data_IF_235686860474
#
_entry.id   IF_235686860474
#
_cell.length_a   1.000
_cell.length_b   1.000
_cell.length_c   1.000
_cell.angle_alpha   90.00
_cell.angle_beta   90.00
_cell.angle_gamma   90.00
#
_symmetry.space_group_name_H-M   'P 1'
#
loop_
_entity.id
_entity.type
_entity.pdbx_description
1 polymer ?
#
# COMPACT_ATOMS: atom_id res chain seq x y z
N UNK A 1 29.25 -4.92 35.64
CA UNK A 1 29.76 -5.17 34.65
C UNK A 1 28.65 -5.03 33.21
N UNK A 2 28.99 -3.81 32.80
CA UNK A 2 27.78 -3.16 31.84
C UNK A 2 28.55 -3.80 30.42
N UNK A 3 27.27 -4.41 29.75
CA UNK A 3 27.57 -4.98 28.41
C UNK A 3 27.80 -3.99 27.27
N UNK A 4 29.08 -3.46 26.64
CA UNK A 4 28.88 -2.55 25.77
C UNK A 4 27.39 -2.91 24.93
N UNK A 5 26.62 -1.67 25.19
CA UNK A 5 25.78 -1.51 23.50
C UNK A 5 26.58 -1.21 22.50
N UNK A 6 27.13 -2.67 21.88
CA UNK A 6 27.32 -2.59 20.49
C UNK A 6 25.98 -2.02 19.91
N UNK A 7 25.88 -0.53 19.24
CA UNK A 7 24.90 -0.14 18.59
C UNK A 7 24.93 -0.63 16.81
N UNK A 8 24.64 -2.27 17.02
CA UNK A 8 24.35 -2.43 15.95
C UNK A 8 23.59 -1.55 14.95
N UNK A 9 24.66 -1.12 13.99
CA UNK A 9 23.75 -0.50 12.64
C UNK A 9 22.24 -1.45 12.53
N UNK A 10 21.70 -0.60 12.18
CA UNK A 10 20.42 -1.56 11.52
C UNK A 10 21.18 -2.21 9.72
N UNK A 11 20.88 -3.31 9.86
CA UNK A 11 21.61 -3.58 7.87
C UNK A 11 20.88 -2.67 7.10
N UNK A 12 21.62 -2.77 6.04
CA UNK A 12 20.82 -1.26 4.85
C UNK A 12 19.72 -2.43 4.71
N UNK A 13 18.87 -1.56 4.91
CA UNK A 13 17.06 -2.26 3.79
C UNK A 13 18.13 -2.55 2.66
N UNK A 14 17.60 -4.17 1.80
CA UNK A 14 17.34 -4.12 0.06
C UNK A 14 16.44 -3.73 0.07
N UNK A 15 16.33 -2.73 -1.30
CA UNK A 15 15.40 -2.40 -1.79
C UNK A 15 15.22 -3.38 -3.05
N UNK A 16 14.18 -3.81 -2.98
CA UNK A 16 13.84 -4.85 -4.18
C UNK A 16 13.09 -3.65 -5.26
N UNK A 17 13.16 -4.00 -6.65
CA UNK A 17 12.73 -3.58 -7.84
C UNK A 17 11.15 -3.60 -7.91
N UNK A 18 10.60 -2.61 -8.28
CA UNK A 18 9.42 -2.40 -9.19
C UNK A 18 9.19 -3.09 -10.15
N UNK A 19 9.84 -3.26 -10.90
CA UNK A 19 10.19 -3.60 -12.80
C UNK A 19 9.25 -2.45 -13.63
N UNK A 20 9.01 -1.39 -12.89
CA UNK A 20 8.35 -0.09 -13.72
C UNK A 20 9.71 0.69 -13.06
N UNK A 21 10.44 0.84 -14.61
CA UNK A 21 11.23 2.13 -14.72
C UNK A 21 11.18 3.59 -13.84
N UNK A 22 9.78 4.24 -14.14
CA UNK A 22 9.33 5.25 -13.88
C UNK A 22 9.21 5.11 -12.14
N UNK A 23 8.89 4.47 -11.92
CA UNK A 23 8.64 3.88 -9.79
C UNK A 23 9.78 3.90 -9.92
N UNK A 24 10.72 3.20 -10.33
CA UNK A 24 12.44 2.68 -9.73
C UNK A 24 13.04 4.31 -9.85
N UNK A 25 13.15 4.69 -10.23
CA UNK A 25 13.95 5.81 -10.97
C UNK A 25 13.13 7.02 -9.36
N UNK A 26 11.62 6.96 -9.35
CA UNK A 26 11.27 7.91 -8.40
C UNK A 26 12.05 7.38 -6.97
N UNK A 27 11.79 6.03 -6.65
CA UNK A 27 12.00 5.54 -5.13
C UNK A 27 13.56 5.97 -5.42
N UNK A 28 14.37 6.04 -6.08
CA UNK A 28 15.51 5.76 -6.04
C UNK A 28 16.08 7.25 -5.88
N UNK A 29 15.56 8.34 -6.54
CA UNK A 29 15.91 9.97 -6.48
C UNK A 29 14.82 10.87 -6.05
N UNK A 30 13.80 10.30 -5.87
CA UNK A 30 12.61 11.18 -5.65
C UNK A 30 11.89 10.98 -4.18
N UNK A 31 11.68 10.17 -3.73
CA UNK A 31 11.10 9.00 -2.70
C UNK A 31 10.98 10.36 -1.22
N UNK A 32 12.51 10.21 -1.52
CA UNK A 32 12.58 10.82 0.12
C UNK A 32 12.14 12.53 0.09
N UNK A 33 12.43 12.93 -0.77
CA UNK A 33 12.25 14.67 -0.86
C UNK A 33 10.83 14.71 -1.02
N UNK A 34 10.18 14.25 -0.88
CA UNK A 34 8.36 14.02 -0.70
C UNK A 34 8.23 13.67 1.05
N UNK A 35 7.69 14.64 1.97
CA UNK A 35 7.51 14.43 3.29
C UNK A 35 6.57 12.98 3.37
N UNK A 36 6.43 12.51 4.04
CA UNK A 36 5.11 11.01 4.63
C UNK A 36 6.28 10.22 5.17
N UNK A 37 5.23 9.07 5.75
CA UNK A 37 5.76 7.99 6.51
C UNK A 37 5.95 6.72 6.15
N UNK A 38 5.19 6.72 4.54
CA UNK A 38 5.00 5.39 3.92
C UNK A 38 6.69 5.07 3.79
N UNK A 39 6.74 3.59 3.39
CA UNK A 39 8.33 2.67 3.65
C UNK A 39 8.30 2.65 1.85
N UNK A 40 9.62 2.74 1.95
CA UNK A 40 9.82 2.54 0.30
C UNK A 40 9.82 1.29 -0.41
N UNK A 41 10.41 0.52 0.73
CA UNK A 41 10.28 -1.12 0.19
C UNK A 41 8.68 -1.65 0.35
N UNK A 42 7.80 -0.89 0.86
CA UNK A 42 6.53 -1.10 0.37
C UNK A 42 6.27 -0.88 -0.62
N UNK A 43 6.20 0.41 -0.81
CA UNK A 43 5.98 1.20 -2.29
C UNK A 43 6.97 0.04 -3.59
N UNK A 44 8.09 -0.46 -3.48
CA UNK A 44 8.22 -1.09 -4.56
C UNK A 44 7.50 -2.15 -4.78
N UNK A 45 6.88 -2.85 -3.57
CA UNK A 45 6.44 -4.35 -3.95
C UNK A 45 5.37 -3.80 -3.99
N UNK A 46 4.25 -3.31 -3.92
CA UNK A 46 3.06 -2.44 -4.20
C UNK A 46 3.10 -2.30 -6.05
N UNK A 47 3.97 -1.60 -5.69
CA UNK A 47 3.96 -1.29 -7.39
C UNK A 47 4.21 -1.95 -8.38
N UNK A 48 5.36 -2.77 -8.11
CA UNK A 48 5.28 -4.34 -8.87
C UNK A 48 4.21 -5.31 -8.61
N UNK A 49 3.81 -5.06 -7.58
CA UNK A 49 1.65 -6.40 -7.91
C UNK A 49 1.35 -5.31 -8.83
N UNK A 50 0.78 -4.12 -9.35
CA UNK A 50 0.58 -3.54 -10.11
C UNK A 50 0.70 -4.05 -11.68
N UNK A 51 2.17 -4.05 -11.75
CA UNK A 51 3.02 -4.40 -13.11
C UNK A 51 2.18 -6.11 -13.28
N UNK A 52 2.33 -7.46 -12.05
CA UNK A 52 1.76 -8.47 -12.06
C UNK A 52 0.19 -8.05 -12.23
N UNK A 53 -0.69 -7.32 -11.85
CA UNK A 53 -1.69 -6.89 -12.33
C UNK A 53 -2.17 -6.76 -13.48
N UNK A 54 -1.05 -6.31 -14.46
CA UNK A 54 -1.19 -5.56 -15.67
C UNK A 54 -0.66 -7.29 -16.46
N UNK A 55 -0.06 -7.95 -15.73
CA UNK A 55 0.42 -9.07 -16.80
C UNK A 55 -1.09 -9.81 -16.68
N UNK A 56 -1.64 -10.26 -15.35
CA UNK A 56 -3.18 -10.90 -15.27
C UNK A 56 -3.90 -10.23 -16.07
N UNK A 57 -3.91 -8.82 -16.96
CA UNK A 57 -5.19 -8.59 -17.37
C UNK A 57 -5.87 -7.19 -16.93
N UNK A 58 -5.73 -8.05 -15.23
CA UNK A 58 -6.37 -7.09 -14.52
C UNK A 58 -6.08 -5.10 -14.53
N UNK A 59 -6.84 -4.47 -15.02
CA UNK A 59 -6.59 -3.03 -15.02
C UNK A 59 -8.18 -2.39 -14.49
N UNK A 60 -7.59 -0.98 -14.10
CA UNK A 60 -8.07 0.19 -13.37
C UNK A 60 -7.92 1.11 -13.25
N UNK A 61 -8.70 1.77 -12.61
CA UNK A 61 -8.12 2.58 -11.47
C UNK A 61 -7.00 2.57 -10.18
N UNK A 62 -6.12 3.10 -9.78
CA UNK A 62 -5.62 3.16 -8.27
C UNK A 62 -6.00 4.34 -7.59
N UNK A 63 -6.34 3.54 -6.45
CA UNK A 63 -6.99 4.75 -5.35
C UNK A 63 -6.11 4.86 -3.76
N UNK A 64 -6.01 5.78 -3.47
CA UNK A 64 -5.47 6.07 -2.06
C UNK A 64 -6.50 6.81 -1.28
N UNK A 65 -6.66 6.47 0.26
CA UNK A 65 -7.41 7.09 1.06
C UNK A 65 -6.50 7.61 1.76
N UNK A 66 -6.15 8.95 2.47
CA UNK A 66 -4.52 9.30 2.77
C UNK A 66 -3.62 9.80 2.29
N UNK A 67 -3.33 10.58 1.13
CA UNK A 67 -2.67 10.80 0.50
C UNK A 67 -1.69 11.74 0.96
N UNK A 68 -1.69 12.51 1.97
CA UNK A 68 -0.96 12.82 2.55
C UNK A 68 -0.42 14.07 1.63
N UNK A 69 0.87 14.51 1.70
CA UNK A 69 1.96 15.06 0.62
C UNK A 69 2.38 14.11 -0.65
N UNK A 70 1.76 13.00 -0.81
CA UNK A 70 1.87 12.41 -2.31
C UNK A 70 3.12 11.29 -1.96
N UNK A 71 4.16 11.25 -1.11
CA UNK A 71 4.77 10.17 -1.05
C UNK A 71 4.63 9.35 -1.64
N UNK A 72 3.89 8.28 -1.33
CA UNK A 72 3.23 6.64 -1.73
C UNK A 72 2.45 7.31 -2.92
N UNK A 73 1.52 7.97 -2.86
CA UNK A 73 0.89 8.32 -4.24
C UNK A 73 0.83 8.49 -6.14
N UNK A 74 2.52 8.89 -5.25
CA UNK A 74 3.28 9.43 -6.74
C UNK A 74 4.03 8.11 -7.32
N UNK A 75 4.49 7.11 -6.12
CA UNK A 75 4.63 5.82 -6.65
C UNK A 75 3.60 4.95 -7.61
N UNK A 76 2.47 4.95 -7.18
CA UNK A 76 1.24 4.45 -7.56
C UNK A 76 1.03 5.09 -8.94
N UNK A 77 1.10 6.41 -8.96
CA UNK A 77 0.62 7.47 -10.38
C UNK A 77 1.90 6.69 -11.22
N UNK A 78 2.83 6.79 -10.69
CA UNK A 78 3.87 6.32 -11.87
C UNK A 78 3.75 4.81 -12.42
N UNK A 79 3.11 3.83 -11.25
CA UNK A 79 2.85 2.53 -11.56
C UNK A 79 1.33 2.12 -12.50
N UNK A 80 1.09 3.07 -13.21
CA UNK A 80 -0.28 3.11 -14.09
C UNK A 80 -0.38 2.92 -15.29
N UNK A 81 -1.27 1.77 -15.82
CA UNK A 81 -1.45 1.38 -17.04
C UNK A 81 -1.61 2.65 -17.92
N UNK A 82 -1.20 2.45 -19.55
CA UNK A 82 -1.47 3.47 -20.67
C UNK A 82 -3.55 3.42 -20.24
N UNK A 83 -4.15 4.62 -19.96
CA UNK A 83 -5.52 4.85 -19.61
C UNK A 83 -6.06 5.03 -18.27
N UNK A 84 -5.30 4.10 -17.68
CA UNK A 84 -5.38 4.07 -16.27
C UNK A 84 -5.61 5.89 -15.34
N UNK A 85 -6.25 5.63 -14.10
CA UNK A 85 -6.04 7.00 -13.53
C UNK A 85 -5.73 6.47 -12.25
N UNK A 86 -5.22 7.50 -11.60
CA UNK A 86 -4.49 8.07 -9.78
C UNK A 86 -6.03 8.55 -9.45
N UNK A 87 -6.74 8.18 -7.78
CA UNK A 87 -7.40 9.08 -6.97
C UNK A 87 -6.91 8.81 -5.81
N UNK A 88 -6.52 10.27 -5.48
CA UNK A 88 -6.41 10.84 -3.97
C UNK A 88 -7.24 11.25 -3.14
N UNK A 89 -7.81 10.47 -2.03
CA UNK A 89 -8.95 10.55 -1.23
C UNK A 89 -8.12 11.47 0.16
N UNK A 90 -8.06 12.44 0.57
CA UNK A 90 -7.87 13.46 1.50
C UNK A 90 -8.45 14.16 2.41
N UNK A 91 -8.06 14.58 3.53
CA UNK A 91 -9.17 15.66 4.32
C UNK A 91 -8.10 16.71 3.99
N UNK A 92 -7.35 16.61 3.41
CA UNK A 92 -6.33 17.82 3.02
C UNK A 92 -6.41 18.91 3.70
N UNK A 93 -6.28 19.00 4.97
CA UNK A 93 -6.64 19.86 6.25
C UNK A 93 -5.78 19.57 7.66
N UNK A 94 -4.57 18.14 7.14
CA UNK A 94 -3.47 18.19 8.33
C UNK A 94 -1.68 18.45 7.28
N UNK A 95 -0.80 18.96 8.46
CA UNK A 95 -1.33 19.86 9.05
C UNK A 95 -1.60 21.04 8.87
N UNK A 96 -1.91 21.39 7.87
CA UNK A 96 -2.74 22.86 7.64
C UNK A 96 -3.27 23.04 6.53
N UNK A 97 -3.97 23.66 6.10
CA UNK A 97 -4.92 23.57 4.29
C UNK A 97 -3.96 23.88 3.19
N UNK A 98 -2.80 24.23 3.23
CA UNK A 98 -1.95 24.06 2.50
C UNK A 98 -1.72 23.05 1.43
N UNK A 99 -1.77 21.06 2.53
CA UNK A 99 -1.30 20.74 2.29
C UNK A 99 -1.60 19.68 1.07
N UNK A 100 -2.91 20.28 0.18
CA UNK A 100 -3.38 20.07 -1.10
C UNK A 100 -2.36 20.43 -2.04
N UNK A 101 -2.17 22.06 -1.64
CA UNK A 101 -1.06 22.47 -2.86
C UNK A 101 0.38 21.93 -2.64
N UNK A 102 0.82 21.57 -1.75
CA UNK A 102 1.77 20.60 -1.51
C UNK A 102 1.41 19.20 -2.25
N UNK A 103 0.85 18.63 -2.02
CA UNK A 103 0.49 17.29 -2.84
C UNK A 103 0.74 17.68 -4.24
N UNK A 104 -0.19 18.41 -4.77
CA UNK A 104 0.33 19.01 -6.61
C UNK A 104 1.22 19.48 -6.65
N UNK A 105 2.03 20.29 -6.23
CA UNK A 105 3.82 20.62 -6.49
C UNK A 105 4.88 19.62 -6.86
N UNK A 106 4.48 18.49 -5.39
CA UNK A 106 5.27 17.27 -5.07
C UNK A 106 4.80 16.56 -6.56
N UNK A 107 3.67 16.20 -6.77
CA UNK A 107 3.64 15.24 -8.11
C UNK A 107 3.72 16.14 -9.34
N UNK A 108 3.56 17.49 -9.39
CA UNK A 108 3.75 17.97 -10.90
C UNK A 108 5.89 18.28 -10.56
N UNK A 109 6.47 17.91 -9.82
CA UNK A 109 7.84 17.98 -9.41
C UNK A 109 8.37 16.86 -9.63
N UNK A 110 7.39 15.81 -9.60
CA UNK A 110 7.89 14.11 -9.83
C UNK A 110 7.36 13.91 -10.85
N UNK A 111 7.04 14.74 -12.21
CA UNK A 111 6.58 14.37 -13.41
C UNK A 111 4.98 13.27 -13.46
N UNK A 112 4.23 13.46 -12.34
CA UNK A 112 2.70 13.16 -12.67
C UNK A 112 2.09 14.22 -12.62
N UNK A 113 1.37 14.23 -14.21
CA UNK A 113 0.87 15.78 -14.68
C UNK A 113 -0.21 15.56 -13.76
N UNK A 114 -1.11 16.64 -13.58
CA UNK A 114 -2.37 17.12 -13.03
C UNK A 114 -3.75 16.25 -14.06
N UNK A 115 -3.42 16.01 -15.39
CA UNK A 115 -4.48 15.09 -15.68
C UNK A 115 -4.73 13.64 -15.94
N UNK A 116 -3.33 13.27 -14.49
CA UNK A 116 -3.10 11.95 -14.61
C UNK A 116 -3.65 11.05 -13.25
N UNK A 117 -4.22 12.62 -12.97
CA UNK A 117 -4.91 11.75 -11.29
C UNK A 117 -5.96 12.97 -10.90
N UNK A 118 -6.42 12.44 -10.15
CA UNK A 118 -8.18 12.90 -9.17
C UNK A 118 -7.39 13.43 -7.95
N UNK A 119 -7.11 14.78 -7.38
CA UNK A 119 -7.22 14.89 -5.84
C UNK A 119 -8.69 15.46 -5.67
N UNK A 120 -8.68 14.62 -4.62
CA UNK A 120 -10.29 14.68 -3.81
C UNK A 120 -10.60 15.13 -2.41
N UNK A 121 -10.72 16.21 -2.11
CA UNK A 121 -10.97 16.51 -0.85
C UNK A 121 -12.38 16.19 -0.12
N UNK A 122 -12.40 15.16 0.39
CA UNK A 122 -13.21 14.19 1.47
C UNK A 122 -12.92 13.53 2.28
N UNK A 123 -13.64 13.25 3.14
CA UNK A 123 -14.27 12.53 4.49
C UNK A 123 -14.71 10.56 3.83
N UNK A 124 -13.41 9.90 3.89
CA UNK A 124 -13.78 8.43 3.01
C UNK A 124 -14.77 7.81 4.55
N UNK A 125 -14.96 8.05 5.77
CA UNK A 125 -15.45 7.84 6.58
C UNK A 125 -17.25 7.61 6.19
N UNK A 126 -17.62 8.65 5.36
CA UNK A 126 -18.54 9.17 5.34
C UNK A 126 -19.35 8.47 3.94
N UNK A 127 -18.44 7.97 3.22
CA UNK A 127 -18.68 8.02 1.70
C UNK A 127 -19.17 7.06 0.85
N UNK A 128 -20.43 7.32 0.53
CA UNK A 128 -20.82 6.08 -0.15
C UNK A 128 -19.86 5.22 -1.71
N UNK A 129 -20.25 4.19 -1.69
CA UNK A 129 -19.19 3.18 -3.48
C UNK A 129 -19.74 3.48 -3.99
N UNK A 130 -21.07 4.31 -4.74
CA UNK A 130 -21.64 5.09 -6.04
C UNK A 130 -20.84 6.00 -5.84
N UNK A 131 -20.64 7.16 -5.19
CA UNK A 131 -19.79 8.31 -4.77
C UNK A 131 -18.41 8.26 -5.29
N UNK A 132 -17.62 7.60 -4.65
CA UNK A 132 -16.38 7.05 -4.86
C UNK A 132 -15.88 6.05 -6.84
N UNK A 133 -17.07 5.56 -7.01
CA UNK A 133 -17.32 5.04 -8.28
C UNK A 133 -17.58 6.11 -9.54
N UNK A 134 -18.24 7.09 -8.74
CA UNK A 134 -18.64 8.07 -9.64
C UNK A 134 -17.29 8.72 -10.36
N UNK A 135 -16.72 9.13 -9.65
CA UNK A 135 -15.28 9.79 -8.94
C UNK A 135 -14.48 9.47 -10.54
N UNK A 136 -14.61 7.73 -10.87
CA UNK A 136 -13.70 6.83 -11.25
C UNK A 136 -14.35 6.54 -12.79
N UNK A 137 -15.71 7.32 -12.81
CA UNK A 137 -16.15 7.07 -14.61
C UNK A 137 -17.09 6.05 -14.31
N UNK A 138 -17.18 5.20 -13.20
CA UNK A 138 -17.92 3.96 -12.79
C UNK A 138 -17.00 2.73 -13.03
N UNK A 139 -15.36 3.03 -13.22
CA UNK A 139 -14.65 1.77 -13.21
C UNK A 139 -14.34 1.33 -11.62
N UNK A 140 -14.27 0.44 -11.61
CA UNK A 140 -13.89 -0.03 -10.31
C UNK A 140 -12.18 -0.30 -10.23
N UNK A 141 -11.36 0.28 -9.00
CA UNK A 141 -9.88 0.69 -8.91
C UNK A 141 -9.02 -0.96 -8.47
N UNK A 142 -8.18 -1.65 -9.08
CA UNK A 142 -7.61 -2.53 -9.42
C UNK A 142 -6.60 -2.85 -7.74
N UNK A 143 -6.16 -1.54 -7.64
CA UNK A 143 -5.02 -1.31 -6.28
C UNK A 143 -5.73 -0.11 -5.35
N UNK A 144 -6.48 -0.26 -4.55
CA UNK A 144 -6.87 0.79 -3.22
C UNK A 144 -5.70 0.25 -1.62
N UNK A 145 -5.47 1.84 -1.84
CA UNK A 145 -4.30 1.96 -0.54
C UNK A 145 -5.28 3.12 0.53
N UNK A 146 -5.07 2.56 1.62
CA UNK A 146 -5.75 2.73 2.98
C UNK A 146 -4.44 3.34 4.25
N UNK A 147 -4.32 4.38 3.98
CA UNK A 147 -3.41 5.14 5.06
C UNK A 147 -4.16 6.53 5.52
N UNK A 148 -5.48 6.13 6.15
CA UNK A 148 -6.34 7.49 6.48
C UNK A 148 -6.32 7.39 8.09
N UNK A 149 -7.22 7.64 8.56
CA UNK A 149 -7.58 7.62 10.35
C UNK A 149 -7.01 6.35 10.79
N UNK A 150 -6.20 6.33 11.58
CA UNK A 150 -5.51 5.73 12.46
C UNK A 150 -6.90 4.93 13.88
N UNK A 151 -7.63 5.14 13.58
CA UNK A 151 -8.64 4.00 14.39
C UNK A 151 -9.36 3.06 14.22
N UNK A 152 -9.60 2.22 15.02
CA UNK A 152 -10.62 0.90 14.69
C UNK A 152 -11.85 1.13 13.66
N UNK A 153 -12.38 2.30 14.20
CA UNK A 153 -14.05 2.50 13.67
C UNK A 153 -13.41 3.10 11.80
N UNK A 154 -12.58 4.14 11.38
CA UNK A 154 -12.06 4.31 10.26
C UNK A 154 -11.67 3.80 9.62
N UNK A 155 -11.00 2.77 9.72
CA UNK A 155 -10.27 1.56 9.24
C UNK A 155 -11.58 0.27 8.94
N UNK A 156 -12.35 -0.21 9.77
CA UNK A 156 -13.20 -0.60 9.77
C UNK A 156 -14.72 0.36 8.45
N UNK A 157 -14.45 1.15 8.29
CA UNK A 157 -15.12 2.05 6.89
C UNK A 157 -14.47 1.97 6.19
N UNK A 158 -13.70 1.91 5.68
CA UNK A 158 -12.54 2.09 4.51
C UNK A 158 -12.33 0.97 4.15
N UNK A 159 -12.50 -0.58 4.67
CA UNK A 159 -12.44 -1.77 4.33
C UNK A 159 -13.70 -1.95 3.41
N UNK A 160 -14.91 -2.18 4.22
CA UNK A 160 -16.02 -2.04 3.82
C UNK A 160 -16.29 -0.94 2.43
N UNK A 161 -15.74 0.42 2.54
CA UNK A 161 -16.23 1.04 0.89
C UNK A 161 -14.83 0.44 0.05
N UNK A 162 -13.73 -0.02 0.32
CA UNK A 162 -12.97 -0.68 -0.58
C UNK A 162 -13.23 -2.24 -0.98
N UNK A 163 -13.60 -2.94 -0.49
CA UNK A 163 -14.20 -3.87 -0.52
C UNK A 163 -15.61 -3.74 -1.57
N UNK A 164 -16.76 -2.90 -1.68
CA UNK A 164 -17.60 -2.75 -2.55
C UNK A 164 -17.32 -2.08 -3.84
N UNK A 165 -16.04 -1.43 -3.76
CA UNK A 165 -15.80 -0.66 -4.91
C UNK A 165 -14.54 -1.97 -5.63
N UNK A 166 -13.44 -2.72 -4.75
CA UNK A 166 -12.52 -2.98 -5.64
C UNK A 166 -13.07 -3.95 -7.01
N UNK A 167 -11.86 -4.03 -8.20
CA UNK A 167 -12.35 -5.30 -8.65
C UNK A 167 -12.08 -6.12 -8.37
N UNK A 168 -12.40 -7.43 -8.99
CA UNK A 168 -12.41 -9.01 -8.70
C UNK A 168 -10.89 -9.47 -8.22
N UNK A 169 -10.24 -8.87 -9.84
CA UNK A 169 -8.26 -9.11 -9.07
C UNK A 169 -7.90 -8.14 -8.18
N UNK A 170 -8.53 -6.99 -7.63
CA UNK A 170 -7.89 -5.77 -7.38
C UNK A 170 -7.24 -6.40 -6.31
N UNK A 171 -6.92 -5.60 -5.33
CA UNK A 171 -6.04 -5.65 -3.84
C UNK A 171 -5.96 -4.45 -3.23
N UNK A 172 -6.65 -4.62 -2.01
CA UNK A 172 -6.48 -3.37 -1.44
C UNK A 172 -5.30 -3.36 0.05
N UNK A 173 -4.29 -2.60 0.11
CA UNK A 173 -3.58 -2.05 1.21
C UNK A 173 -3.76 -1.56 2.19
N UNK A 174 -3.21 -2.37 3.18
CA UNK A 174 -3.49 -0.98 4.07
C UNK A 174 -2.37 -0.88 5.22
N UNK A 175 -2.05 0.68 5.47
CA UNK A 175 -1.16 0.89 6.08
C UNK A 175 -0.88 0.91 7.34
N UNK A 176 -0.17 1.07 8.37
CA UNK A 176 0.08 0.98 10.01
C UNK A 176 -0.23 -0.58 10.34
N UNK A 177 -0.30 -1.45 9.53
CA UNK A 177 -0.47 -2.25 10.57
C UNK A 177 0.66 -2.84 11.20
N UNK A 178 0.72 -3.44 12.26
CA UNK A 178 1.04 -3.93 13.64
C UNK A 178 2.10 -2.72 14.29
N UNK A 179 1.81 -1.70 13.80
CA UNK A 179 2.17 0.16 14.51
C UNK A 179 1.92 -0.02 16.39
N UNK A 180 2.67 -0.20 17.05
CA UNK A 180 2.73 -0.04 18.32
C UNK A 180 1.83 1.00 18.92
N UNK A 181 1.77 2.22 18.28
CA UNK A 181 0.90 3.39 18.40
C UNK A 181 -0.60 2.36 18.14
N UNK A 182 -1.14 2.13 17.24
CA UNK A 182 -2.11 1.89 16.79
C UNK A 182 -2.49 0.06 16.89
N UNK A 183 -2.62 -0.37 17.79
CA UNK A 183 -2.68 -2.08 17.89
C UNK A 183 -4.45 -2.31 17.63
N UNK A 184 -5.25 -1.20 17.53
CA UNK A 184 -6.50 -1.81 17.37
C UNK A 184 -7.05 -1.93 16.26
N UNK A 185 -6.25 -1.49 15.22
CA UNK A 185 -5.84 -1.74 13.41
C UNK A 185 -6.27 -3.03 13.17
N UNK A 186 -5.32 -3.97 13.76
CA UNK A 186 -5.90 -5.38 14.03
C UNK A 186 -6.72 -6.27 14.08
N UNK A 187 -7.34 -5.29 14.91
CA UNK A 187 -8.92 -6.04 15.66
C UNK A 187 -9.95 -5.59 14.33
N UNK A 188 -9.94 -4.49 13.50
CA UNK A 188 -10.41 -3.82 12.76
C UNK A 188 -10.73 -5.10 11.42
N UNK A 189 -9.32 -5.68 11.14
CA UNK A 189 -8.53 -7.09 10.16
C UNK A 189 -9.12 -8.06 10.48
N UNK A 190 -8.87 -8.21 11.65
CA UNK A 190 -9.24 -9.58 12.24
C UNK A 190 -11.28 -9.97 12.39
N UNK A 191 -11.95 -8.66 12.28
CA UNK A 191 -13.51 -8.44 12.05
C UNK A 191 -13.85 -8.47 11.17
N UNK A 192 -13.29 -7.75 10.27
CA UNK A 192 -13.40 -7.49 8.62
C UNK A 192 -13.22 -8.84 7.91
N UNK A 193 -11.87 -9.80 7.98
CA UNK A 193 -12.34 -11.17 7.81
C UNK A 193 -13.12 -12.15 8.78
N UNK A 194 -13.43 -12.23 9.58
CA UNK A 194 -14.36 -12.51 9.60
C UNK A 194 -15.74 -12.51 9.07
N UNK A 195 -16.33 -11.41 8.38
CA UNK A 195 -17.32 -11.11 7.57
C UNK A 195 -17.53 -11.68 6.64
N UNK A 196 -16.32 -11.31 5.96
CA UNK A 196 -15.72 -11.11 4.85
C UNK A 196 -14.95 -12.36 4.18
N UNK A 197 -15.81 -13.73 3.90
CA UNK A 197 -14.57 -14.73 4.29
C UNK A 197 -14.49 -15.19 2.77
N UNK A 198 -14.98 -14.51 1.66
CA UNK A 198 -14.22 -14.40 0.11
C UNK A 198 -12.75 -13.51 0.43
N UNK A 199 -12.68 -12.50 1.56
CA UNK A 199 -10.90 -12.00 1.52
C UNK A 199 -9.95 -12.74 2.24
N UNK A 200 -9.11 -12.47 2.00
CA UNK A 200 -7.38 -12.67 2.62
C UNK A 200 -6.69 -11.99 2.63
N UNK A 201 -5.61 -12.21 3.56
CA UNK A 201 -4.18 -11.97 3.66
C UNK A 201 -3.96 -12.16 3.15
N UNK A 202 -3.22 -11.73 1.55
CA UNK A 202 -2.29 -12.01 0.25
C UNK A 202 -0.49 -12.15 0.70
N UNK A 203 -0.30 -11.07 1.31
CA UNK A 203 1.04 -10.60 2.12
C UNK A 203 0.79 -9.59 2.99
N UNK A 204 1.70 -9.89 4.07
CA UNK A 204 2.50 -8.82 5.14
C UNK A 204 3.77 -8.17 4.19
N UNK A 205 3.80 -7.14 4.12
CA UNK A 205 5.12 -6.58 3.89
C UNK A 205 5.18 -5.74 5.20
N UNK A 206 6.74 -6.34 5.69
CA UNK A 206 7.16 -6.22 7.02
C UNK A 206 7.90 -4.64 7.18
N UNK A 207 7.63 -3.68 8.20
CA UNK A 207 8.04 -2.38 8.81
C UNK A 207 9.78 -2.35 8.34
N UNK A 208 10.19 -0.83 7.62
CA UNK A 208 10.94 -0.43 7.56
C UNK A 208 11.91 0.66 8.79
N UNK A 209 11.07 0.50 10.03
CA UNK A 209 11.13 1.26 11.21
C UNK A 209 10.15 1.61 11.90
N UNK A 210 9.95 2.40 12.83
CA UNK A 210 8.53 2.33 13.74
C UNK A 210 7.25 3.33 12.99
N UNK A 211 8.08 4.65 12.07
CA UNK A 211 7.83 5.53 11.20
C UNK A 211 6.91 4.82 9.37
N UNK A 212 7.52 4.06 9.79
CA UNK A 212 6.91 3.56 8.38
C UNK A 212 6.94 1.73 8.52
N UNK A 213 5.42 1.74 9.00
CA UNK A 213 4.99 0.57 9.61
C UNK A 213 4.64 -0.79 8.36
N UNK A 214 3.77 -1.73 8.73
CA UNK A 214 4.13 -2.82 8.36
C UNK A 214 2.69 -2.55 7.14
N UNK A 215 2.75 -2.89 5.75
CA UNK A 215 1.42 -2.87 4.99
C UNK A 215 0.94 -4.58 5.61
N UNK A 216 -0.39 -4.59 5.28
CA UNK A 216 -1.01 -5.90 4.57
C UNK A 216 -1.88 -5.57 3.56
N UNK A 217 -1.15 -6.57 2.09
CA UNK A 217 -1.99 -6.81 1.04
C UNK A 217 -3.20 -7.45 1.70
N UNK A 218 -4.85 -7.32 0.86
CA UNK A 218 -5.48 -8.20 1.03
C UNK A 218 -6.08 -8.46 -0.33
N UNK A 219 -6.73 -9.65 -0.82
CA UNK A 219 -7.11 -9.90 -1.93
C UNK A 219 -8.62 -10.98 -1.93
N UNK A 220 -9.36 -11.30 -2.69
CA UNK A 220 -10.06 -12.72 -2.81
C UNK A 220 -9.46 -13.56 -2.93
N UNK A 221 -9.92 -14.79 -2.15
CA UNK A 221 -8.90 -16.07 -2.20
C UNK A 221 -8.92 -16.75 -3.26
N UNK A 222 -9.85 -16.39 -4.40
CA UNK A 222 -10.36 -16.61 -6.11
C UNK A 222 -8.89 -16.61 -6.61
N UNK A 223 -8.11 -15.49 -6.02
CA UNK A 223 -6.96 -14.55 -6.82
C UNK A 223 -5.20 -15.07 -6.15
N UNK A 224 -5.85 -15.48 -4.65
CA UNK A 224 -4.54 -15.79 -3.65
C UNK A 224 -3.59 -16.20 -4.26
N UNK A 225 -3.75 -17.81 -4.96
CA UNK A 225 -2.49 -18.10 -5.37
C UNK A 225 -1.93 -17.77 -6.43
N UNK A 226 -2.43 -17.24 -7.31
CA UNK A 226 -2.03 -16.25 -8.45
C UNK A 226 -0.98 -15.44 -8.15
N UNK A 227 -1.18 -14.81 -7.57
CA UNK A 227 -0.60 -13.59 -6.70
C UNK A 227 0.38 -14.33 -5.97
N UNK A 228 0.33 -14.92 -5.05
CA UNK A 228 1.17 -15.63 -4.45
C UNK A 228 2.63 -16.41 -4.63
N UNK A 229 2.55 -16.75 -6.01
CA UNK A 229 3.14 -17.39 -7.08
C UNK A 229 3.95 -16.44 -7.33
N UNK A 230 3.17 -15.24 -8.05
CA UNK A 230 4.17 -14.08 -8.73
C UNK A 230 4.89 -13.69 -7.78
N UNK A 231 4.73 -13.39 -6.26
CA UNK A 231 5.14 -12.56 -5.31
C UNK A 231 6.44 -13.21 -4.92
N UNK A 232 6.30 -14.58 -5.05
CA UNK A 232 7.51 -15.45 -4.58
C UNK A 232 8.17 -15.38 -5.62
N UNK A 233 8.03 -15.58 -6.78
CA UNK A 233 9.04 -15.33 -8.14
C UNK A 233 9.87 -14.37 -8.14
N UNK A 234 8.97 -13.04 -8.35
CA UNK A 234 9.65 -11.48 -7.98
C UNK A 234 10.55 -11.13 -7.04
N UNK A 235 10.14 -11.81 -5.48
CA UNK A 235 10.56 -11.20 -3.98
C UNK A 235 11.17 -11.97 -3.72
N UNK A 236 11.76 -13.09 -4.23
CA UNK A 236 11.95 -14.40 -3.56
C UNK A 236 13.45 -14.31 -2.37
N UNK A 237 13.79 -13.13 -2.77
CA UNK A 237 15.10 -12.35 -1.61
C UNK A 237 14.85 -11.90 -0.79
N UNK A 238 13.33 -11.64 -0.51
CA UNK A 238 12.85 -11.15 0.25
C UNK A 238 11.40 -11.52 1.29
N UNK A 239 11.47 -13.10 0.69
CA UNK A 239 10.72 -14.12 1.59
C UNK A 239 10.94 -14.30 3.14
N UNK A 240 10.08 -13.99 4.20
CA UNK A 240 10.73 -14.81 5.12
C UNK A 240 10.15 -16.15 5.28
N UNK A 241 10.62 -17.26 5.76
CA UNK A 241 10.41 -18.60 5.45
C UNK A 241 9.10 -19.36 6.57
N UNK A 242 9.01 -18.36 7.78
CA UNK A 242 7.76 -18.77 8.19
C UNK A 242 6.51 -18.60 7.78
N UNK A 243 6.69 -17.51 6.98
CA UNK A 243 5.11 -16.76 6.48
C UNK A 243 4.29 -16.27 8.14
N UNK A 244 3.11 -16.11 7.20
CA UNK A 244 2.64 -15.35 8.64
C UNK A 244 0.93 -16.36 9.19
N UNK A 245 0.95 -16.85 9.92
CA UNK A 245 -0.49 -17.49 10.31
C UNK A 245 -2.02 -16.52 10.51
N UNK A 246 -2.54 -16.76 9.56
CA UNK A 246 -4.28 -15.97 9.28
C UNK A 246 -5.17 -17.13 9.14
N UNK A 247 -5.42 -17.76 10.42
CA UNK A 247 -6.27 -18.80 10.36
C UNK A 247 -7.81 -18.73 9.23
N UNK A 248 -7.85 -19.49 8.32
CA UNK A 248 -7.47 -20.89 7.60
C UNK A 248 -6.15 -21.09 7.32
N UNK A 249 -5.39 -20.26 6.41
CA UNK A 249 -4.13 -20.02 5.85
C UNK A 249 -3.06 -18.86 5.81
N UNK A 250 -1.78 -19.45 5.87
CA UNK A 250 -0.19 -19.16 5.41
C UNK A 250 -0.50 -18.14 4.78
N UNK A 251 -0.07 -17.04 5.22
CA UNK A 251 0.05 -15.46 4.03
C UNK A 251 2.05 -15.71 3.77
N UNK A 252 2.34 -14.58 2.90
CA UNK A 252 3.73 -14.51 2.59
C UNK A 252 4.02 -13.17 3.79
N UNK A 253 5.01 -13.17 4.21
CA UNK A 253 5.92 -12.02 4.74
C UNK A 253 7.18 -11.69 3.89
N UNK A 254 6.63 -10.21 3.16
CA UNK A 254 7.99 -9.80 2.65
C UNK A 254 8.98 -9.16 3.85
N UNK A 255 9.90 -9.16 3.96
CA UNK A 255 11.31 -8.59 4.44
C UNK A 255 12.07 -7.69 4.14
N UNK A 256 12.68 -6.36 4.41
CA UNK A 256 14.03 -5.93 3.69
C UNK A 256 15.00 -6.44 5.04
N UNK A 257 15.10 -6.84 5.52
CA UNK A 257 16.18 -7.64 6.38
C UNK A 257 16.93 -8.32 6.00
N UNK A 258 17.89 -7.58 5.20
CA UNK A 258 19.19 -8.62 4.78
C UNK A 258 19.64 -9.91 5.22
N UNK A 259 19.36 -10.39 7.10
CA UNK A 259 20.09 -11.52 7.72
C UNK A 259 19.18 -12.63 6.75
N UNK A 260 17.77 -12.77 6.37
CA UNK A 260 17.13 -13.62 5.65
C UNK A 260 17.85 -14.53 5.24
N UNK A 261 18.55 -14.12 4.22
CA UNK A 261 20.01 -15.58 3.32
C UNK A 261 21.11 -15.62 4.14
N UNK A 262 20.98 -15.36 5.69
CA UNK A 262 21.67 -16.11 6.54
C UNK A 262 20.87 -17.19 6.89
N UNK A 263 19.92 -17.84 7.12
CA UNK A 263 18.91 -18.21 7.73
C UNK A 263 17.98 -19.99 6.72
N UNK A 264 17.80 -19.46 5.69
CA UNK A 264 18.28 -20.55 4.54
C UNK A 264 19.52 -21.43 4.02
#
# INVERSE_FOLDING_TARGET
MALPHACLASPACALPRSGIVAVDRYLDEGYDSVPGMSSRFAAAICCGLLRIQTEFGTTGPVAEIGAFEGRFFIALAHALAPGETALAIDLFDWPDAEVIDRFQRNCARHGVPCEGYIAWKADSRGMAPEELLAKLAGRRPRFLHIDGEHSRAALSKDLELATAVIAPGGVIALDDMLHPGYPTLMVAVCEYLARHKEMCVLAIIDRESIVAASKFLVCRKDWFKRYEAKLLEAYSGHVWPMGADFEPHWCLVLSCDTRLAAIT
#
